data_IF_943749023828
#
_entry.id   IF_943749023828
#
_cell.length_a   1.000
_cell.length_b   1.000
_cell.length_c   1.000
_cell.angle_alpha   90.00
_cell.angle_beta   90.00
_cell.angle_gamma   90.00
#
_symmetry.space_group_name_H-M   'P 1'
#
loop_
_entity.id
_entity.type
_entity.pdbx_description
1 polymer ?
#
# COMPACT_ATOMS: atom_id res chain seq x y z
N UNK A 1 -6.38 -12.36 19.52
CA UNK A 1 -5.74 -12.96 18.21
C UNK A 1 -6.24 -12.71 17.05
N UNK A 2 -7.49 -13.36 17.00
CA UNK A 2 -8.57 -13.74 15.67
C UNK A 2 -8.62 -12.08 14.84
N UNK A 3 -8.89 -11.18 16.24
CA UNK A 3 -9.26 -9.58 15.19
C UNK A 3 -7.87 -8.89 15.15
N UNK A 4 -6.84 -9.46 15.43
CA UNK A 4 -5.39 -8.74 14.91
C UNK A 4 -5.36 -9.17 14.27
N UNK A 5 -4.81 -10.96 13.24
CA UNK A 5 -5.34 -11.71 12.10
C UNK A 5 -6.10 -11.21 11.24
N UNK A 6 -7.09 -10.75 11.54
CA UNK A 6 -8.45 -10.38 10.49
C UNK A 6 -7.94 -8.64 10.09
N UNK A 7 -7.23 -7.69 11.16
CA UNK A 7 -7.29 -6.58 10.69
C UNK A 7 -5.80 -6.69 9.86
N UNK A 8 -5.02 -7.03 10.03
CA UNK A 8 -3.73 -7.75 9.08
C UNK A 8 -3.96 -7.94 7.53
N UNK A 9 -5.05 -9.02 7.75
CA UNK A 9 -5.60 -9.70 6.25
C UNK A 9 -6.22 -8.68 5.90
N UNK A 10 -7.03 -7.46 6.08
CA UNK A 10 -7.56 -6.50 5.41
C UNK A 10 -6.81 -5.74 5.48
N UNK A 11 -5.70 -5.11 6.06
CA UNK A 11 -4.86 -4.41 5.33
C UNK A 11 -3.37 -4.91 4.61
N UNK A 12 -3.33 -5.77 4.50
CA UNK A 12 -2.30 -6.59 3.05
C UNK A 12 -3.02 -6.93 2.21
N UNK A 13 -4.51 -7.09 2.18
CA UNK A 13 -5.57 -7.13 0.86
C UNK A 13 -5.63 -5.76 0.11
N UNK A 14 -5.69 -4.46 1.28
CA UNK A 14 -5.51 -3.01 0.41
C UNK A 14 -4.16 -2.68 -0.22
N UNK A 15 -3.64 -2.89 0.46
CA UNK A 15 -1.97 -2.89 0.31
C UNK A 15 -2.21 -3.26 -1.23
N UNK A 16 -2.47 -4.63 -1.65
CA UNK A 16 -1.85 -5.27 -2.48
C UNK A 16 -3.03 -4.78 -3.79
N UNK A 17 -4.12 -4.24 -3.44
CA UNK A 17 -5.06 -4.06 -4.49
C UNK A 17 -4.73 -2.38 -4.47
N UNK A 18 -4.08 -1.84 -3.90
CA UNK A 18 -3.46 -0.42 -3.90
C UNK A 18 -2.19 -0.40 -4.90
N UNK A 19 -1.39 -1.00 -4.68
CA UNK A 19 -0.21 -1.26 -5.60
C UNK A 19 -0.57 -1.85 -6.55
N UNK A 20 -2.01 -2.53 -6.93
CA UNK A 20 -2.10 -2.97 -8.39
C UNK A 20 -2.61 -1.86 -8.83
N UNK A 21 -3.52 -0.73 -8.65
CA UNK A 21 -3.53 0.03 -9.30
C UNK A 21 -3.24 0.91 -9.14
N UNK A 22 -2.45 1.39 -8.66
CA UNK A 22 -0.64 2.10 -8.67
C UNK A 22 -0.14 1.52 -9.83
N UNK A 23 0.27 0.66 -10.36
CA UNK A 23 1.05 -0.14 -11.50
C UNK A 23 0.33 0.65 -12.68
N UNK A 24 -1.23 0.15 -12.61
CA UNK A 24 -2.00 0.05 -13.64
C UNK A 24 -1.75 1.55 -14.19
N UNK A 25 -2.16 2.66 -13.06
CA UNK A 25 -2.11 4.36 -13.20
C UNK A 25 -0.70 4.46 -13.77
N UNK A 26 0.35 4.23 -13.13
CA UNK A 26 1.62 4.74 -13.90
C UNK A 26 1.83 4.44 -15.02
N UNK A 27 2.29 3.07 -15.13
CA UNK A 27 2.34 2.81 -16.97
C UNK A 27 1.02 3.41 -17.83
N UNK A 28 0.03 3.75 -17.13
CA UNK A 28 -1.17 4.34 -18.45
C UNK A 28 -0.76 6.00 -18.00
N UNK A 29 -0.61 6.32 -17.03
CA UNK A 29 0.05 7.95 -17.12
C UNK A 29 1.57 7.91 -17.88
N UNK A 30 2.17 6.76 -17.42
CA UNK A 30 3.28 7.36 -18.17
C UNK A 30 3.58 6.89 -20.09
N UNK A 31 2.95 6.47 -20.77
CA UNK A 31 2.21 6.22 -22.02
C UNK A 31 1.62 7.56 -22.48
N UNK A 32 0.98 7.54 -21.63
CA UNK A 32 -0.01 9.03 -22.19
C UNK A 32 1.17 10.45 -22.01
N UNK A 33 1.64 10.39 -20.97
CA UNK A 33 3.21 11.45 -21.40
C UNK A 33 3.34 11.41 -22.35
N UNK A 34 3.82 10.03 -22.58
CA UNK A 34 5.04 9.62 -24.13
C UNK A 34 4.36 10.38 -24.92
N UNK A 35 3.06 9.65 -25.25
CA UNK A 35 2.71 10.25 -26.63
C UNK A 35 2.20 11.84 -27.00
N UNK A 36 2.30 12.46 -25.39
CA UNK A 36 2.06 13.89 -25.99
C UNK A 36 3.24 15.07 -25.97
N UNK A 37 4.51 13.67 -25.57
CA UNK A 37 5.92 14.68 -25.63
C UNK A 37 6.45 14.17 -26.89
N UNK A 38 5.59 12.95 -27.67
CA UNK A 38 6.15 12.51 -29.03
C UNK A 38 7.47 11.77 -28.61
N UNK A 39 7.77 11.22 -27.49
CA UNK A 39 9.00 10.51 -26.96
C UNK A 39 8.83 8.95 -26.61
N UNK A 40 9.68 8.17 -27.06
CA UNK A 40 9.74 7.04 -27.07
C UNK A 40 9.75 6.94 -25.29
N UNK A 41 8.50 6.27 -24.74
CA UNK A 41 8.21 5.54 -23.34
C UNK A 41 9.23 5.01 -23.04
N UNK A 42 10.31 5.77 -22.54
CA UNK A 42 11.49 4.76 -21.79
C UNK A 42 11.08 4.82 -20.52
N UNK A 43 10.49 4.25 -20.11
CA UNK A 43 10.63 4.39 -18.25
C UNK A 43 11.54 3.79 -17.23
N UNK A 44 12.23 4.73 -16.86
CA UNK A 44 13.74 4.46 -16.48
C UNK A 44 13.30 3.98 -14.94
N UNK A 45 14.78 3.17 -15.32
CA UNK A 45 14.57 2.08 -13.39
C UNK A 45 14.55 2.63 -12.34
N UNK A 46 15.03 3.76 -12.81
CA UNK A 46 14.59 4.92 -11.23
C UNK A 46 13.37 5.03 -10.67
N UNK A 47 12.25 4.95 -11.94
CA UNK A 47 10.57 5.24 -11.88
C UNK A 47 10.22 3.89 -10.98
N UNK A 48 10.42 3.11 -11.70
CA UNK A 48 10.19 1.58 -11.36
C UNK A 48 11.09 1.18 -9.76
N UNK A 49 11.83 1.54 -9.48
CA UNK A 49 12.45 0.87 -8.20
C UNK A 49 11.74 2.00 -7.05
N UNK A 50 11.69 3.44 -7.53
CA UNK A 50 11.23 4.21 -6.73
C UNK A 50 9.58 3.90 -6.29
N UNK A 51 8.49 3.68 -7.25
CA UNK A 51 7.34 2.92 -7.43
C UNK A 51 7.20 1.84 -6.39
N UNK A 52 8.33 0.82 -6.09
CA UNK A 52 8.23 -0.03 -5.54
C UNK A 52 8.73 -0.10 -4.33
N UNK A 53 9.62 1.21 -4.26
CA UNK A 53 9.83 1.57 -2.97
C UNK A 53 8.64 2.59 -2.00
N UNK A 54 7.95 3.19 -3.07
CA UNK A 54 7.15 3.60 -2.45
C UNK A 54 5.45 2.70 -1.81
N UNK A 55 5.32 1.49 -2.80
CA UNK A 55 4.61 0.58 -2.10
C UNK A 55 4.74 0.36 -1.08
N UNK A 56 6.41 -0.39 -0.61
CA UNK A 56 7.17 -1.15 0.13
C UNK A 56 6.66 -0.03 1.71
N UNK A 57 7.04 0.90 1.16
CA UNK A 57 6.69 1.95 2.77
C UNK A 57 5.40 2.31 2.98
N UNK A 58 4.36 2.65 2.15
CA UNK A 58 3.38 3.20 2.26
C UNK A 58 2.49 1.42 2.77
N UNK A 59 2.83 0.15 2.48
CA UNK A 59 2.71 -1.18 3.46
C UNK A 59 2.74 -1.38 4.56
N UNK A 60 4.34 -0.85 4.70
CA UNK A 60 5.02 -1.17 5.66
C UNK A 60 4.18 -0.34 6.76
N UNK A 61 3.95 1.02 6.52
CA UNK A 61 3.78 2.12 7.43
C UNK A 61 2.32 2.31 7.68
N UNK A 62 1.19 1.80 6.92
CA UNK A 62 0.09 1.54 7.04
C UNK A 62 -0.36 0.08 7.72
N UNK A 63 0.13 -0.78 7.47
CA UNK A 63 0.08 -2.19 8.09
C UNK A 63 0.76 -2.52 9.71
N UNK A 64 2.10 -1.77 9.65
CA UNK A 64 2.65 -2.18 10.88
C UNK A 64 1.67 -1.74 11.91
N UNK A 65 1.58 -0.12 11.84
CA UNK A 65 1.47 0.59 12.63
C UNK A 65 0.21 0.54 13.47
N UNK A 66 -0.98 0.36 12.48
CA UNK A 66 -2.11 -0.19 12.86
C UNK A 66 -2.00 -1.44 13.63
N UNK A 67 -1.47 -2.34 13.04
CA UNK A 67 -1.60 -4.06 13.59
C UNK A 67 -0.17 -3.96 15.17
N UNK A 68 0.55 -2.90 15.48
CA UNK A 68 1.31 -2.95 16.07
C UNK A 68 0.28 -2.07 17.74
N UNK A 69 -0.55 -1.40 17.27
CA UNK A 69 -1.81 -0.55 17.87
C UNK A 69 -2.65 -1.54 18.18
N UNK A 70 -3.33 -2.71 17.62
CA UNK A 70 -3.97 -3.32 17.80
C UNK A 70 -3.48 -4.77 19.03
N UNK A 71 -1.99 -5.06 19.04
CA UNK A 71 -1.83 -6.39 19.38
C UNK A 71 -1.62 -5.36 21.09
N UNK A 72 -1.69 -3.71 21.34
CA UNK A 72 -1.15 -3.26 22.88
C UNK A 72 -2.90 -2.79 23.53
N UNK A 73 -3.75 -3.32 22.68
CA UNK A 73 -5.29 -3.03 22.67
C UNK A 73 -5.13 -4.30 24.45
N UNK A 74 -5.50 -4.14 25.49
CA UNK A 74 -6.24 -5.21 25.98
C UNK A 74 -7.60 -5.54 26.27
N UNK A 75 -7.74 -7.13 26.06
CA UNK A 75 -9.23 -7.32 25.68
C UNK A 75 -9.80 -7.14 26.63
N UNK A 76 -9.66 -7.00 27.93
CA UNK A 76 -10.63 -6.27 29.25
C UNK A 76 -10.61 -5.11 29.25
N UNK A 77 -10.56 -4.04 28.57
CA UNK A 77 -10.23 -2.49 28.58
C UNK A 77 -11.39 -1.98 27.48
N UNK A 78 -11.62 -3.11 26.20
CA UNK A 78 -12.30 -2.93 25.36
C UNK A 78 -13.70 -3.49 25.22
N UNK A 79 -14.09 -4.07 26.63
CA UNK A 79 -15.07 -5.04 26.77
C UNK A 79 -16.34 -4.12 28.04
N UNK A 80 -15.46 -2.73 29.06
CA UNK A 80 -15.44 -2.13 30.10
C UNK A 80 -15.87 -0.75 29.20
N UNK A 81 -15.15 -0.27 28.47
CA UNK A 81 -15.95 0.98 27.09
C UNK A 81 -16.93 0.78 26.50
N UNK A 82 -18.20 0.43 27.29
CA UNK A 82 -19.23 0.83 26.26
C UNK A 82 -18.61 2.34 25.06
#
# INVERSE_FOLDING_TARGET
>A
KAIVSQFLTGTVFICQLGGIIGMILGIGHGNLMAVWIETEAVIPVWSVVGGFLGMLIVGLIFGVYPAYKASKLDPIESLRYE
#
